data_IF_240041813180
#
_entry.id   IF_240041813180
#
_cell.length_a   1.000
_cell.length_b   1.000
_cell.length_c   1.000
_cell.angle_alpha   90.00
_cell.angle_beta   90.00
_cell.angle_gamma   90.00
#
_symmetry.space_group_name_H-M   'P 1'
#
loop_
_entity.id
_entity.type
_entity.pdbx_description
1 polymer ?
#
# COMPACT_ATOMS: atom_id res chain seq x y z
N UNK A 1 29.27 10.71 51.63
CA UNK A 1 28.05 11.32 51.03
C UNK A 1 27.70 11.27 50.01
N UNK A 2 26.71 10.71 49.88
CA UNK A 2 25.53 10.25 48.33
C UNK A 2 25.61 10.97 47.94
N UNK A 3 25.93 10.83 46.61
CA UNK A 3 24.57 11.17 45.74
C UNK A 3 24.54 9.61 44.52
N UNK A 4 23.58 9.26 44.10
CA UNK A 4 23.14 8.23 43.33
C UNK A 4 23.45 8.39 41.69
N UNK A 5 23.62 7.12 41.33
CA UNK A 5 23.48 6.87 39.68
C UNK A 5 21.76 6.89 39.84
N UNK A 6 20.88 7.70 39.24
CA UNK A 6 19.49 7.81 38.57
C UNK A 6 20.33 6.96 37.89
N UNK A 7 19.54 5.46 37.74
CA UNK A 7 18.89 4.56 37.11
C UNK A 7 17.90 5.03 36.64
N UNK A 8 17.95 5.31 34.94
CA UNK A 8 16.60 5.78 34.30
C UNK A 8 15.89 4.50 34.15
N UNK A 9 14.84 3.85 34.02
CA UNK A 9 14.33 2.94 33.51
C UNK A 9 14.42 3.15 31.79
N UNK A 10 14.41 1.86 31.59
CA UNK A 10 14.36 2.10 29.71
C UNK A 10 12.97 2.61 29.28
N UNK A 11 13.08 3.36 28.47
CA UNK A 11 11.69 3.43 27.96
C UNK A 11 11.06 2.13 27.58
N UNK A 12 9.82 1.87 27.72
CA UNK A 12 8.12 1.31 27.90
C UNK A 12 8.30 0.93 26.95
N UNK A 13 8.72 0.05 25.78
CA UNK A 13 8.20 -0.36 24.46
C UNK A 13 6.71 -0.38 25.05
N UNK A 14 5.68 0.32 24.69
CA UNK A 14 4.54 0.06 24.36
C UNK A 14 4.15 -1.28 23.51
N UNK A 15 4.11 -2.10 24.03
CA UNK A 15 3.31 -3.18 23.31
C UNK A 15 2.06 -3.10 22.80
N UNK A 16 2.07 -2.50 21.74
CA UNK A 16 0.60 -2.21 21.30
C UNK A 16 -0.27 -3.29 21.16
N UNK A 17 -1.46 -3.65 21.79
CA UNK A 17 -1.57 -5.18 21.81
C UNK A 17 -2.04 -5.60 20.41
N UNK A 18 -2.13 -6.02 20.00
CA UNK A 18 -2.50 -7.07 18.90
C UNK A 18 -3.87 -7.49 19.46
N UNK A 19 -4.75 -6.64 19.22
CA UNK A 19 -6.16 -6.76 18.77
C UNK A 19 -6.40 -6.73 17.70
N UNK A 20 -7.68 -7.55 17.55
CA UNK A 20 -8.11 -8.31 15.69
C UNK A 20 -8.57 -7.00 14.93
N UNK A 21 -7.72 -6.88 14.12
CA UNK A 21 -8.00 -5.82 12.83
C UNK A 21 -9.34 -6.59 12.23
N UNK A 22 -9.99 -5.81 12.94
CA UNK A 22 -11.56 -5.85 12.25
C UNK A 22 -11.29 -4.44 11.64
N UNK A 23 -11.63 -5.05 10.09
CA UNK A 23 -12.06 -4.26 8.93
C UNK A 23 -12.71 -2.78 9.02
N UNK A 24 -11.77 -1.95 8.42
CA UNK A 24 -11.92 -0.77 8.04
C UNK A 24 -13.46 -0.49 7.16
N UNK A 25 -14.06 0.90 7.18
CA UNK A 25 -14.85 1.25 6.30
C UNK A 25 -14.91 1.90 5.28
N UNK A 26 -15.86 2.08 4.27
CA UNK A 26 -15.49 2.87 3.14
C UNK A 26 -16.61 3.97 3.24
N UNK A 27 -15.77 5.44 3.29
CA UNK A 27 -16.89 6.48 3.38
C UNK A 27 -17.98 6.33 2.59
N UNK A 28 -18.75 6.56 2.79
CA UNK A 28 -19.84 7.03 1.89
C UNK A 28 -19.89 7.02 0.38
N UNK A 29 -18.78 8.53 0.05
CA UNK A 29 -18.89 8.90 -1.16
C UNK A 29 -17.99 7.61 -1.73
N UNK A 30 -17.01 6.58 -1.02
CA UNK A 30 -16.43 6.00 -1.55
C UNK A 30 -14.92 5.76 -1.71
N UNK A 31 -14.30 7.17 -1.71
CA UNK A 31 -13.12 7.80 -1.52
C UNK A 31 -12.25 7.05 -0.79
N UNK A 32 -12.17 6.91 1.09
CA UNK A 32 -11.86 6.43 1.13
C UNK A 32 -11.75 5.40 2.16
N UNK A 33 -11.36 4.00 2.47
CA UNK A 33 -10.87 3.38 3.58
C UNK A 33 -10.60 4.05 4.59
N UNK A 34 -11.47 3.58 5.97
CA UNK A 34 -10.86 4.31 7.39
C UNK A 34 -11.05 3.31 8.10
N UNK A 35 -9.46 3.09 8.60
CA UNK A 35 -8.27 2.21 9.32
C UNK A 35 -8.13 2.33 10.50
N UNK A 36 -8.62 2.41 11.83
CA UNK A 36 -8.16 2.55 13.19
C UNK A 36 -7.91 4.52 13.20
N UNK A 37 -9.17 5.04 12.43
CA UNK A 37 -9.58 6.77 12.01
C UNK A 37 -8.36 7.32 11.45
N UNK A 38 -7.51 6.43 10.54
CA UNK A 38 -6.84 6.76 9.81
C UNK A 38 -7.50 6.35 8.18
N UNK A 39 -7.24 7.86 7.37
CA UNK A 39 -8.31 8.00 5.90
C UNK A 39 -7.15 6.76 4.98
N UNK A 40 -7.02 6.21 4.39
CA UNK A 40 -6.50 5.48 3.08
C UNK A 40 -7.46 6.04 1.72
N UNK A 41 -6.71 6.15 0.61
CA UNK A 41 -7.32 6.54 -0.30
C UNK A 41 -7.99 4.89 -0.63
N UNK A 42 -9.46 4.87 -1.24
CA UNK A 42 -9.49 3.64 -1.79
C UNK A 42 -9.41 3.76 -3.59
N UNK A 43 -9.26 2.13 -3.80
CA UNK A 43 -9.24 2.04 -4.84
C UNK A 43 -9.91 2.66 -6.29
N UNK A 44 -10.29 3.18 -7.16
CA UNK A 44 -10.88 4.01 -8.11
C UNK A 44 -12.05 2.96 -8.58
N UNK A 45 -13.68 3.43 -8.42
CA UNK A 45 -14.59 2.44 -8.30
C UNK A 45 -14.97 2.70 -9.87
N UNK A 46 -14.87 3.53 -10.60
CA UNK A 46 -14.64 3.26 -12.33
C UNK A 46 -13.73 1.88 -12.93
N UNK A 47 -12.97 1.55 -12.12
CA UNK A 47 -12.03 0.61 -12.92
C UNK A 47 -13.13 -1.22 -13.21
N UNK A 48 -13.09 -1.20 -14.46
CA UNK A 48 -12.86 -2.28 -14.93
C UNK A 48 -12.72 -3.17 -14.19
N UNK A 49 -13.75 -4.56 -13.64
CA UNK A 49 -13.84 -5.35 -12.73
C UNK A 49 -12.42 -6.66 -13.37
N UNK A 50 -12.13 -6.80 -14.64
CA UNK A 50 -10.44 -7.35 -14.98
C UNK A 50 -9.61 -6.56 -15.01
N UNK A 51 -9.41 -5.27 -15.02
CA UNK A 51 -8.68 -4.63 -14.81
C UNK A 51 -7.99 -4.44 -13.48
N UNK A 52 -9.37 -4.31 -12.46
CA UNK A 52 -9.05 -4.28 -10.87
C UNK A 52 -8.50 -5.42 -10.29
N UNK A 53 -9.07 -6.79 -11.11
CA UNK A 53 -8.76 -8.22 -10.77
C UNK A 53 -6.97 -8.28 -10.96
N UNK A 54 -6.63 -8.03 -11.95
CA UNK A 54 -5.06 -7.95 -13.14
C UNK A 54 -4.24 -7.18 -12.21
N UNK A 55 -4.51 -5.60 -11.89
CA UNK A 55 -3.75 -4.95 -10.68
C UNK A 55 -3.56 -6.05 -9.45
N UNK A 56 -4.39 -5.50 -8.59
CA UNK A 56 -4.58 -7.12 -7.61
C UNK A 56 -3.45 -8.23 -7.67
N UNK A 57 -3.88 -8.71 -8.95
CA UNK A 57 -3.15 -9.77 -8.74
C UNK A 57 -1.36 -9.66 -8.84
N UNK A 58 -1.27 -8.16 -9.49
CA UNK A 58 0.15 -7.93 -9.82
C UNK A 58 0.74 -7.23 -8.16
N UNK A 59 -0.03 -6.77 -7.58
CA UNK A 59 0.00 -6.22 -6.46
C UNK A 59 0.57 -7.75 -5.33
N UNK A 60 -0.49 -8.64 -5.41
CA UNK A 60 -0.42 -9.65 -4.70
C UNK A 60 0.90 -10.09 -4.99
N UNK A 61 1.42 -10.61 -6.19
CA UNK A 61 2.68 -10.95 -6.70
C UNK A 61 4.13 -10.25 -6.16
N UNK A 62 4.09 -8.97 -6.09
CA UNK A 62 4.88 -8.09 -6.08
C UNK A 62 5.01 -8.15 -4.45
N UNK A 63 3.79 -8.00 -3.59
CA UNK A 63 3.89 -8.40 -1.43
C UNK A 63 4.53 -9.66 -1.55
N UNK A 64 4.09 -10.50 -2.28
CA UNK A 64 4.84 -12.12 -2.10
C UNK A 64 6.56 -11.57 -2.39
N UNK A 65 7.57 -11.37 -3.61
CA UNK A 65 8.21 -10.89 -3.98
C UNK A 65 8.85 -10.13 -2.41
N UNK A 66 9.05 -8.66 -2.44
CA UNK A 66 9.20 -7.86 -1.06
C UNK A 66 9.32 -8.35 0.37
N UNK A 67 8.26 -10.03 0.41
CA UNK A 67 8.56 -10.78 1.62
C UNK A 67 9.73 -11.46 0.90
N UNK A 68 9.96 -12.06 0.21
CA UNK A 68 11.36 -13.24 -0.19
C UNK A 68 12.23 -12.18 0.01
N UNK A 69 12.75 -10.91 -1.04
CA UNK A 69 13.74 -10.58 -1.16
C UNK A 69 14.56 -10.17 -0.02
N UNK A 70 13.62 -9.14 0.95
CA UNK A 70 13.88 -8.81 2.09
C UNK A 70 14.17 -10.05 3.11
N UNK A 71 14.26 -11.92 3.21
CA UNK A 71 14.48 -12.45 3.85
C UNK A 71 16.09 -12.85 3.43
N UNK A 72 16.28 -12.70 2.16
CA UNK A 72 17.33 -13.37 1.09
C UNK A 72 18.38 -11.70 1.27
N UNK A 73 18.29 -10.89 1.95
CA UNK A 73 19.00 -9.40 1.86
C UNK A 73 18.98 -9.32 0.38
N UNK A 74 18.60 -9.44 -0.72
CA UNK A 74 18.68 -8.57 -2.12
C UNK A 74 17.85 -7.71 -2.10
N UNK A 75 18.85 -6.73 -2.07
CA UNK A 75 18.25 -5.12 -2.18
C UNK A 75 17.62 -4.87 -3.21
N UNK A 76 18.76 -4.93 -4.42
CA UNK A 76 18.13 -4.91 -6.32
C UNK A 76 16.24 -5.31 -6.05
N UNK A 77 16.38 -6.51 -6.10
CA UNK A 77 15.08 -6.85 -5.87
C UNK A 77 14.17 -6.74 -4.78
N UNK A 78 14.82 -6.38 -3.89
CA UNK A 78 14.33 -6.06 -2.88
C UNK A 78 13.27 -4.14 -3.56
N UNK A 79 13.96 -3.46 -3.99
CA UNK A 79 13.60 -2.54 -4.81
C UNK A 79 12.48 -2.81 -5.93
N UNK A 80 13.44 -3.71 -6.96
CA UNK A 80 12.26 -3.45 -7.78
C UNK A 80 10.70 -4.24 -7.63
N UNK A 81 10.93 -5.19 -6.82
CA UNK A 81 9.37 -5.89 -5.56
C UNK A 81 8.77 -4.39 -5.34
N UNK A 82 9.43 -3.29 -4.28
CA UNK A 82 8.65 -2.29 -3.82
C UNK A 82 7.89 -1.36 -5.27
N UNK A 83 8.85 -1.05 -6.14
CA UNK A 83 8.63 -0.43 -7.41
C UNK A 83 7.19 -0.87 -7.82
N UNK A 84 6.98 -2.46 -8.48
CA UNK A 84 6.17 -3.10 -8.85
C UNK A 84 4.88 -3.20 -7.82
N UNK A 85 5.10 -2.79 -6.66
CA UNK A 85 3.93 -2.21 -5.70
C UNK A 85 3.26 -1.22 -6.13
N UNK A 86 4.46 -0.10 -6.14
CA UNK A 86 3.75 1.25 -6.41
C UNK A 86 3.36 1.20 -7.81
N UNK A 87 3.44 0.86 -8.67
CA UNK A 87 2.71 0.90 -9.83
C UNK A 87 1.56 0.19 -9.42
N UNK A 88 1.44 -0.93 -9.03
CA UNK A 88 -0.27 -1.11 -9.22
C UNK A 88 -0.66 -0.61 -8.14
N UNK A 89 -0.56 -0.39 -7.21
CA UNK A 89 -1.22 0.89 -6.46
C UNK A 89 -1.76 2.43 -6.68
N UNK A 90 -0.41 2.88 -8.19
CA UNK A 90 -1.09 3.54 -9.06
C UNK A 90 -2.35 3.53 -9.81
N UNK A 91 -1.84 2.06 -10.91
CA UNK A 91 -2.98 1.75 -10.88
C UNK A 91 -4.51 1.84 -10.80
N UNK A 92 -4.23 1.31 -9.41
CA UNK A 92 -5.49 1.29 -8.42
C UNK A 92 -6.13 2.77 -7.89
N UNK A 93 -5.70 3.29 -8.02
CA UNK A 93 -5.64 4.95 -8.11
C UNK A 93 -5.52 5.15 -6.32
N UNK A 94 -5.05 4.33 -5.91
CA UNK A 94 -4.38 4.36 -4.27
C UNK A 94 -3.01 5.02 -4.13
N UNK A 95 -2.65 5.82 -5.29
CA UNK A 95 -1.48 6.66 -5.36
C UNK A 95 -1.57 7.68 -6.17
N UNK A 96 -0.85 8.59 -6.34
CA UNK A 96 -0.82 9.56 -7.05
C UNK A 96 -1.84 11.02 -7.07
N UNK A 97 -2.25 11.42 -8.62
CA UNK A 97 -3.22 12.52 -8.39
C UNK A 97 -4.72 11.79 -7.65
N UNK A 98 -5.75 12.39 -6.82
CA UNK A 98 -6.59 11.68 -6.58
C UNK A 98 -7.73 11.65 -7.85
N UNK A 99 -8.56 10.51 -7.97
CA UNK A 99 -8.88 9.70 -8.74
C UNK A 99 -9.85 10.34 -9.43
N UNK A 100 -11.00 10.93 -8.24
CA UNK A 100 -12.50 11.88 -8.70
C UNK A 100 -11.52 13.20 -8.42
N UNK A 101 -10.66 14.09 -9.00
CA UNK A 101 -10.24 14.99 -9.33
C UNK A 101 -9.78 14.46 -10.47
N UNK A 102 -9.75 13.44 -11.28
CA UNK A 102 -9.11 13.16 -12.48
C UNK A 102 -10.70 12.65 -13.73
N UNK A 103 -10.33 13.17 -14.65
CA UNK A 103 -11.75 12.90 -15.75
C UNK A 103 -11.51 11.11 -15.86
N UNK A 104 -12.51 10.52 -16.79
CA UNK A 104 -12.63 9.42 -17.75
C UNK A 104 -11.03 8.98 -18.42
N UNK A 105 -10.61 10.09 -19.01
CA UNK A 105 -9.66 9.98 -19.68
C UNK A 105 -8.37 9.53 -18.67
N UNK A 106 -7.98 10.31 -18.16
CA UNK A 106 -7.08 10.02 -17.30
C UNK A 106 -6.98 9.17 -16.28
N UNK A 107 -8.19 8.79 -16.02
CA UNK A 107 -8.75 7.79 -14.56
C UNK A 107 -7.99 6.46 -15.88
N UNK A 108 -8.45 6.49 -16.72
CA UNK A 108 -7.78 5.08 -18.16
C UNK A 108 -6.36 4.61 -18.07
N UNK A 109 -6.32 6.23 -18.80
CA UNK A 109 -4.57 6.52 -19.17
C UNK A 109 -3.85 5.78 -17.87
N UNK A 110 -4.22 5.97 -17.04
CA UNK A 110 -3.37 5.96 -15.48
C UNK A 110 -3.35 4.27 -15.47
N UNK A 111 -4.53 3.84 -15.26
CA UNK A 111 -4.35 2.30 -15.37
C UNK A 111 -4.03 1.41 -16.37
N UNK A 112 -4.20 1.25 -18.03
CA UNK A 112 -2.90 1.43 -18.46
C UNK A 112 -2.00 1.43 -18.89
N UNK A 113 -1.34 2.31 -18.56
CA UNK A 113 0.28 3.04 -18.46
C UNK A 113 0.74 1.78 -17.29
N UNK A 114 0.01 2.17 -15.91
CA UNK A 114 0.63 0.60 -14.96
C UNK A 114 0.45 -0.85 -15.11
N UNK A 115 -0.57 -1.32 -16.08
CA UNK A 115 -0.53 -2.51 -16.38
C UNK A 115 0.23 -3.12 -17.61
N UNK A 116 0.63 -2.33 -18.76
CA UNK A 116 1.48 -2.21 -19.71
C UNK A 116 3.10 -2.29 -18.86
N UNK A 117 3.49 -1.28 -17.91
CA UNK A 117 4.57 -1.10 -17.23
C UNK A 117 4.82 -2.69 -16.42
N UNK A 118 3.52 -3.09 -15.89
CA UNK A 118 3.58 -4.48 -15.09
C UNK A 118 3.82 -5.93 -15.92
N UNK A 119 3.15 -5.38 -16.44
CA UNK A 119 3.04 -7.10 -17.61
C UNK A 119 4.79 -7.15 -18.42
N UNK A 120 5.53 -5.77 -19.20
CA UNK A 120 6.29 -5.60 -19.54
C UNK A 120 7.45 -5.99 -18.69
N UNK A 121 7.61 -6.23 -17.15
CA UNK A 121 8.80 -6.64 -15.91
C UNK A 121 8.03 -7.89 -15.25
N UNK A 122 6.78 -8.49 -15.83
CA UNK A 122 6.75 -10.05 -15.50
C UNK A 122 7.75 -10.69 -15.59
#
# INVERSE_FOLDING_TARGET
MTRERKDLPAPQRSRARAGPLQGGHLTDDGRWLVVDGRRWRAADTALPDDVRARLLHHLGVARSAVRTAGRSGDDAALAAARARVQLAKTGLGERGPAWWEQDDAARRARWEAALTALDDGA
#
